data_IF_177996376543
#
_entry.id   IF_177996376543
#
_cell.length_a   1.000
_cell.length_b   1.000
_cell.length_c   1.000
_cell.angle_alpha   90.00
_cell.angle_beta   90.00
_cell.angle_gamma   90.00
#
_symmetry.space_group_name_H-M   'P 1'
#
loop_
_entity.id
_entity.type
_entity.pdbx_description
1 polymer ?
#
# COMPACT_ATOMS: atom_id res chain seq x y z
N UNK A 1 -9.61 -20.96 -6.14
CA UNK A 1 -9.27 -20.63 -6.93
C UNK A 1 -8.54 -19.09 -6.57
N UNK A 2 -6.94 -19.54 -6.69
CA UNK A 2 -5.81 -18.39 -6.06
C UNK A 2 -5.78 -17.47 -7.06
N UNK A 3 -6.27 -16.19 -7.04
CA UNK A 3 -6.21 -14.98 -7.81
C UNK A 3 -5.21 -14.87 -7.81
N UNK A 4 -3.78 -15.22 -8.79
CA UNK A 4 -2.67 -14.64 -8.98
C UNK A 4 -2.31 -13.45 -9.18
N UNK A 5 -2.24 -12.75 -8.55
CA UNK A 5 -2.26 -11.21 -8.25
C UNK A 5 -0.46 -10.68 -9.11
N UNK A 6 -0.91 -10.60 -10.21
CA UNK A 6 0.28 -10.32 -10.87
C UNK A 6 0.94 -8.88 -10.51
N UNK A 7 1.75 -8.37 -10.05
CA UNK A 7 2.42 -7.08 -9.39
C UNK A 7 2.73 -6.28 -10.86
N UNK A 8 1.87 -5.15 -10.99
CA UNK A 8 2.40 -3.79 -12.25
C UNK A 8 3.28 -3.41 -11.95
N UNK A 9 3.83 -3.34 -9.99
CA UNK A 9 5.14 -2.81 -9.86
C UNK A 9 5.15 -3.30 -8.37
N UNK A 10 6.58 -3.65 -8.33
CA UNK A 10 7.31 -3.94 -7.16
C UNK A 10 7.75 -3.25 -6.07
N UNK A 11 7.59 -3.15 -5.12
CA UNK A 11 8.58 -2.74 -4.25
C UNK A 11 9.30 -3.07 -2.92
N UNK A 12 10.36 -3.55 -3.33
CA UNK A 12 11.59 -3.43 -2.55
C UNK A 12 12.03 -3.17 -0.97
N UNK A 13 11.20 -3.56 0.36
CA UNK A 13 11.72 -3.32 1.46
C UNK A 13 12.35 -3.97 2.53
N UNK A 14 12.84 -4.83 1.66
CA UNK A 14 13.18 -5.97 2.71
C UNK A 14 14.80 -5.62 3.59
N UNK A 15 14.77 -5.76 4.30
CA UNK A 15 15.59 -5.44 5.61
C UNK A 15 15.01 -3.56 6.36
N UNK A 16 14.02 -3.35 5.68
CA UNK A 16 14.06 -1.73 6.30
C UNK A 16 12.68 -2.15 7.12
N UNK A 17 12.61 -1.57 8.54
CA UNK A 17 11.62 -1.09 9.23
C UNK A 17 10.50 -0.38 9.07
N UNK A 18 9.12 -0.65 10.07
CA UNK A 18 7.96 -0.03 9.74
C UNK A 18 8.08 0.82 9.39
N UNK A 19 8.65 2.54 9.76
CA UNK A 19 8.28 3.66 9.46
C UNK A 19 9.07 3.97 7.84
N UNK A 20 10.17 3.93 7.83
CA UNK A 20 10.60 3.37 6.50
C UNK A 20 10.37 2.59 5.27
N UNK A 21 10.00 1.67 5.93
CA UNK A 21 9.24 0.89 4.90
C UNK A 21 7.79 1.65 4.02
N UNK A 22 7.24 2.32 5.20
CA UNK A 22 5.71 3.07 4.32
C UNK A 22 6.28 3.88 4.17
N UNK A 23 7.38 4.78 4.21
CA UNK A 23 8.12 5.69 3.55
C UNK A 23 8.02 5.63 2.17
N UNK A 24 8.91 4.53 2.34
CA UNK A 24 9.54 4.15 0.73
C UNK A 24 8.26 3.73 -0.37
N UNK A 25 7.18 2.94 0.33
CA UNK A 25 5.94 2.60 -0.20
C UNK A 25 5.20 3.76 -0.59
N UNK A 26 5.10 5.04 0.16
CA UNK A 26 4.30 5.74 -0.36
C UNK A 26 5.08 6.48 -1.63
N UNK A 27 6.08 7.11 -1.62
CA UNK A 27 6.79 7.47 -2.34
C UNK A 27 6.99 6.65 -3.47
N UNK A 28 7.11 5.17 -3.46
CA UNK A 28 7.43 4.32 -4.68
C UNK A 28 5.75 4.66 -5.46
N UNK A 29 4.61 4.72 -4.90
CA UNK A 29 3.54 4.61 -5.03
C UNK A 29 2.66 5.92 -6.01
N UNK A 30 3.54 7.01 -5.60
CA UNK A 30 2.71 8.26 -5.62
C UNK A 30 2.38 8.90 -7.07
N UNK A 31 3.11 8.50 -8.09
CA UNK A 31 2.44 8.75 -9.30
C UNK A 31 1.90 7.54 -10.34
N UNK A 32 1.86 6.64 -9.29
CA UNK A 32 1.32 5.32 -9.68
C UNK A 32 -0.71 5.75 -10.22
N UNK A 33 -1.18 5.07 -11.32
CA UNK A 33 -2.19 4.99 -11.07
C UNK A 33 -3.40 4.30 -10.54
N UNK A 34 -4.58 4.94 -10.72
CA UNK A 34 -5.35 3.82 -9.49
C UNK A 34 -5.88 2.74 -10.42
N UNK A 35 -6.06 1.62 -9.10
CA UNK A 35 -5.76 0.65 -10.18
C UNK A 35 -4.65 -1.05 -10.14
N UNK A 36 -3.59 0.03 -9.98
CA UNK A 36 -2.14 -0.25 -9.94
C UNK A 36 -1.96 -1.65 -8.93
N UNK A 37 -2.01 -2.23 -9.40
CA UNK A 37 -1.50 -3.62 -8.33
C UNK A 37 0.29 -3.39 -7.52
N UNK A 38 0.31 -3.84 -6.70
CA UNK A 38 1.46 -3.32 -6.47
C UNK A 38 1.65 -4.61 -5.23
N UNK A 39 2.89 -4.96 -5.48
CA UNK A 39 3.64 -6.00 -4.52
C UNK A 39 5.18 -5.42 -3.50
N UNK A 40 4.74 -5.69 -2.27
CA UNK A 40 6.06 -4.84 -1.31
C UNK A 40 6.33 -6.30 -0.95
N UNK A 41 7.79 -6.23 -0.86
CA UNK A 41 8.60 -7.24 -0.43
C UNK A 41 9.15 -6.74 1.28
N UNK A 42 8.87 -7.69 2.04
CA UNK A 42 9.34 -6.81 3.49
C UNK A 42 9.58 -8.19 3.84
N UNK A 43 10.78 -8.01 4.99
CA UNK A 43 11.00 -8.87 6.17
C UNK A 43 10.64 -8.29 7.65
N UNK A 44 9.89 -7.14 7.75
CA UNK A 44 9.42 -6.64 9.11
C UNK A 44 9.01 -7.84 9.78
N UNK A 45 8.70 -8.44 10.56
CA UNK A 45 7.75 -8.66 11.11
C UNK A 45 6.43 -7.49 11.72
N UNK A 46 6.60 -6.69 11.50
CA UNK A 46 5.30 -5.65 11.51
C UNK A 46 4.66 -5.76 10.89
N UNK A 47 5.02 -5.59 9.04
CA UNK A 47 4.41 -6.10 7.95
C UNK A 47 3.09 -6.70 7.78
N UNK A 48 2.71 -7.43 7.75
CA UNK A 48 1.32 -8.07 8.12
C UNK A 48 0.37 -7.31 8.81
N UNK A 49 0.83 -6.50 9.85
CA UNK A 49 -0.10 -5.34 10.54
C UNK A 49 0.00 -4.02 10.15
N UNK A 50 1.07 -3.67 9.30
CA UNK A 50 1.36 -1.88 8.74
C UNK A 50 0.60 -2.28 7.80
N UNK A 51 1.09 -2.85 7.08
CA UNK A 51 0.45 -2.85 5.27
C UNK A 51 -1.07 -2.76 5.28
N UNK A 52 -2.16 -3.31 5.75
CA UNK A 52 -3.39 -3.53 5.65
C UNK A 52 -3.86 -1.87 6.70
N UNK A 53 -3.21 -1.29 7.86
CA UNK A 53 -3.53 -0.44 8.45
C UNK A 53 -3.08 0.95 7.56
N UNK A 54 -2.26 0.90 6.76
CA UNK A 54 -1.45 1.76 5.48
C UNK A 54 -2.98 1.99 4.37
N UNK A 55 -2.99 0.24 4.16
CA UNK A 55 -4.38 0.63 3.12
C UNK A 55 -5.40 1.03 3.44
N UNK A 56 -6.07 0.48 4.50
CA UNK A 56 -6.77 1.63 5.37
C UNK A 56 -7.18 3.14 5.14
N UNK A 57 -5.67 2.89 5.79
CA UNK A 57 -5.59 4.88 6.04
C UNK A 57 -5.40 5.70 4.90
N UNK A 58 -5.10 4.80 4.27
CA UNK A 58 -4.53 5.78 2.48
C UNK A 58 -5.88 5.35 1.70
N UNK A 59 -6.75 4.59 1.79
CA UNK A 59 -8.06 4.03 1.24
C UNK A 59 -7.19 3.34 -0.12
N UNK A 60 -6.56 2.50 0.07
CA UNK A 60 -5.87 1.86 -0.56
C UNK A 60 -6.74 0.26 -0.21
N UNK A 61 -6.42 -0.89 -1.10
CA UNK A 61 -6.82 -2.39 -0.85
C UNK A 61 -5.87 -3.53 -0.54
N UNK A 62 -5.89 -3.71 0.62
CA UNK A 62 -4.94 -5.13 0.91
C UNK A 62 -5.47 -5.84 0.19
N UNK A 63 -4.48 -6.87 -0.44
CA UNK A 63 -5.28 -8.25 -1.19
C UNK A 63 -4.69 -9.27 -0.66
N UNK A 64 -3.68 -9.21 1.07
CA UNK A 64 -3.76 -10.55 1.23
C UNK A 64 -1.65 -10.65 1.48
N UNK A 65 -1.31 -11.55 1.45
CA UNK A 65 0.31 -12.20 1.19
C UNK A 65 -0.05 -13.35 0.11
N UNK A 66 0.35 -12.98 -1.26
CA UNK A 66 -0.01 -14.22 -1.84
C UNK A 66 1.00 -15.05 -2.13
N UNK A 67 2.47 -15.07 -1.39
CA UNK A 67 3.52 -15.26 -0.93
C UNK A 67 4.32 -15.02 0.66
N UNK A 68 5.41 -15.97 0.76
CA UNK A 68 5.75 -15.33 2.34
C UNK A 68 6.75 -14.11 2.06
N UNK A 69 6.87 -13.17 2.95
CA UNK A 69 7.18 -12.09 2.68
C UNK A 69 7.16 -11.13 1.37
N UNK A 70 5.66 -11.45 0.70
CA UNK A 70 5.60 -10.41 -0.15
C UNK A 70 4.05 -9.74 -0.20
N UNK A 71 3.91 -9.05 0.34
CA UNK A 71 2.23 -8.63 0.25
C UNK A 71 1.37 -7.80 -0.87
N UNK A 72 0.84 -8.22 -1.17
CA UNK A 72 -0.23 -7.67 -2.57
C UNK A 72 -1.15 -6.50 -2.01
N UNK A 73 -1.30 -5.02 -2.90
CA UNK A 73 -1.95 -3.99 -2.45
C UNK A 73 -2.54 -3.62 -3.26
N UNK A 74 -3.74 -3.05 -3.74
CA UNK A 74 -4.13 -2.32 -5.06
C UNK A 74 -4.87 -1.14 -4.69
N UNK A 75 -3.57 -0.17 -5.56
CA UNK A 75 -3.78 1.26 -5.69
C UNK A 75 -5.14 1.67 -5.90
N UNK A 76 -6.23 2.87 -5.47
CA UNK A 76 -7.13 3.46 -5.69
C UNK A 76 -6.25 5.06 -6.00
N UNK A 77 -7.29 5.83 -6.26
CA UNK A 77 -7.09 6.98 -7.24
C UNK A 77 -6.94 8.05 -6.05
N UNK A 78 -6.66 7.96 -4.98
CA UNK A 78 -6.24 9.07 -3.63
C UNK A 78 -7.82 9.45 -3.26
N UNK A 79 -7.83 10.51 -2.14
CA UNK A 79 -9.31 10.36 -1.70
C UNK A 79 -10.15 11.38 -1.41
N UNK A 80 -11.27 11.30 -0.39
CA UNK A 80 -12.09 12.86 -0.47
C UNK A 80 -11.15 13.91 -0.03
N UNK A 81 -11.77 15.24 -0.96
CA UNK A 81 -10.30 15.64 -0.62
C UNK A 81 -10.74 16.69 0.52
N UNK A 82 -9.86 16.73 1.43
CA UNK A 82 -10.59 18.06 2.64
C UNK A 82 -10.17 19.58 1.96
N UNK A 83 -11.49 20.37 1.66
CA UNK A 83 -11.50 21.88 1.59
C UNK A 83 -10.19 22.50 2.39
N UNK A 84 -9.66 23.32 1.96
CA UNK A 84 -8.46 23.84 2.66
C UNK A 84 -9.07 25.19 3.36
N UNK A 85 -10.15 25.63 2.61
CA UNK A 85 -11.30 26.66 3.94
C UNK A 85 -12.42 26.17 4.64
N UNK A 86 -12.62 24.59 4.29
CA UNK A 86 -13.81 24.71 5.14
C UNK A 86 -13.77 22.21 5.41
N UNK A 87 -12.43 22.23 6.11
CA UNK A 87 -12.19 21.11 6.15
C UNK A 87 -13.19 20.34 7.09
N UNK A 88 -14.43 20.89 7.57
CA UNK A 88 -15.51 20.11 7.77
C UNK A 88 -16.25 19.89 7.67
N UNK A 89 -16.71 20.50 6.63
CA UNK A 89 -18.11 20.68 5.68
C UNK A 89 -18.16 19.55 4.93
N UNK A 90 -19.17 18.50 4.71
CA UNK A 90 -19.40 17.71 3.86
C UNK A 90 -20.58 18.17 2.52
#
# INVERSE_FOLDING_TARGET
MTDRHLPDRTVDGRGLLCVTLLLRLRAAVADAPAGTLVHVLATDPAAPLDLPAWCHLTGHHYLGEPAPGTYALRLTATPAPTRPDAPWHR
#
